data_IF_564057966168
#
_entry.id   IF_564057966168
#
_cell.length_a   1.000
_cell.length_b   1.000
_cell.length_c   1.000
_cell.angle_alpha   90.00
_cell.angle_beta   90.00
_cell.angle_gamma   90.00
#
_symmetry.space_group_name_H-M   'P 1'
#
loop_
_entity.id
_entity.type
_entity.pdbx_description
1 polymer ?
#
# COMPACT_ATOMS: atom_id res chain seq x y z
N UNK A 1 -14.63 -4.56 -7.32
CA UNK A 1 -15.10 -3.31 -6.60
C UNK A 1 -16.06 -3.57 -5.41
N UNK A 2 -17.14 -4.23 -5.43
CA UNK A 2 -18.14 -4.67 -4.80
C UNK A 2 -17.13 -5.53 -3.93
N UNK A 3 -16.66 -6.62 -4.06
CA UNK A 3 -16.12 -7.38 -2.89
C UNK A 3 -14.67 -6.64 -2.13
N UNK A 4 -14.49 -5.81 -2.74
CA UNK A 4 -13.02 -5.28 -2.05
C UNK A 4 -13.85 -3.92 -1.00
N UNK A 5 -15.46 -3.22 -1.08
CA UNK A 5 -16.19 -2.49 -0.40
C UNK A 5 -16.74 -3.20 1.16
N UNK A 6 -17.22 -4.75 0.18
CA UNK A 6 -17.21 -5.89 1.88
C UNK A 6 -16.70 -5.97 2.16
N UNK A 7 -15.12 -6.19 1.93
CA UNK A 7 -13.82 -6.62 2.97
C UNK A 7 -13.74 -5.40 3.49
N UNK A 8 -13.71 -4.04 3.13
CA UNK A 8 -13.36 -2.72 3.72
C UNK A 8 -14.53 -2.94 5.07
N UNK A 9 -15.82 -2.64 4.61
CA UNK A 9 -16.83 -2.91 5.34
C UNK A 9 -16.93 -3.51 6.64
N UNK A 10 -16.57 -4.99 6.75
CA UNK A 10 -15.96 -6.00 6.93
C UNK A 10 -15.13 -5.46 8.31
N UNK A 11 -13.96 -4.55 8.32
CA UNK A 11 -12.60 -3.86 9.01
C UNK A 11 -13.37 -3.28 9.88
N UNK A 12 -14.77 -2.53 10.00
CA UNK A 12 -14.97 -2.06 11.05
C UNK A 12 -14.67 -0.49 11.17
N UNK A 13 -13.20 0.29 10.65
CA UNK A 13 -12.39 1.45 10.68
C UNK A 13 -13.87 2.83 10.28
N UNK A 14 -13.18 4.07 10.64
CA UNK A 14 -14.03 4.97 10.62
C UNK A 14 -14.31 5.11 9.33
N UNK A 15 -15.44 5.60 9.12
CA UNK A 15 -15.90 5.55 7.59
C UNK A 15 -15.81 7.01 6.88
N UNK A 16 -15.50 7.88 7.75
CA UNK A 16 -15.49 9.22 7.60
C UNK A 16 -13.48 9.64 6.70
N UNK A 17 -13.02 8.69 6.58
CA UNK A 17 -11.74 8.25 5.73
C UNK A 17 -12.11 7.78 4.71
N UNK A 18 -13.12 7.12 3.41
CA UNK A 18 -13.17 6.61 2.58
C UNK A 18 -13.96 7.70 1.88
N UNK A 19 -13.69 7.88 0.84
CA UNK A 19 -13.76 8.58 -0.45
C UNK A 19 -14.22 8.03 -1.83
N UNK A 20 -15.41 7.07 -1.93
CA UNK A 20 -15.76 6.72 -2.82
C UNK A 20 -15.73 7.43 -4.37
N UNK A 21 -15.26 8.54 -3.87
CA UNK A 21 -15.11 9.55 -5.80
C UNK A 21 -13.83 9.03 -6.17
N UNK A 22 -12.42 8.55 -5.07
CA UNK A 22 -11.44 8.33 -5.26
C UNK A 22 -10.93 6.30 -5.78
N UNK A 23 -12.15 6.07 -5.43
CA UNK A 23 -12.26 4.51 -6.04
C UNK A 23 -11.81 3.98 -7.20
N UNK A 24 -10.92 3.30 -7.54
CA UNK A 24 -10.20 2.62 -8.99
C UNK A 24 -10.76 1.18 -9.02
N UNK A 25 -10.47 0.40 -9.82
CA UNK A 25 -10.13 -0.69 -10.43
C UNK A 25 -9.35 -1.14 -11.35
N UNK A 26 -8.27 -1.85 -10.90
CA UNK A 26 -6.70 -2.33 -11.59
C UNK A 26 -7.17 -3.82 -12.24
N UNK A 27 -8.38 -4.38 -12.26
CA UNK A 27 -8.37 -5.54 -12.94
C UNK A 27 -8.26 -5.21 -14.47
N UNK A 28 -7.97 -6.57 -15.13
CA UNK A 28 -8.06 -6.50 -16.89
C UNK A 28 -9.09 -6.28 -17.22
N UNK A 29 -10.43 -6.10 -16.96
CA UNK A 29 -11.61 -5.24 -17.56
C UNK A 29 -11.67 -3.43 -17.33
N UNK A 30 -10.99 -3.61 -16.20
CA UNK A 30 -11.43 -1.68 -15.86
C UNK A 30 -10.42 -1.10 -15.84
N UNK A 31 -9.17 -1.50 -16.22
CA UNK A 31 -7.78 -1.02 -16.44
C UNK A 31 -6.60 -2.25 -17.56
N UNK A 32 -7.69 -2.36 -18.68
CA UNK A 32 -6.77 -3.84 -19.97
C UNK A 32 -5.78 -3.38 -20.37
N UNK A 33 -5.03 -3.95 -20.81
CA UNK A 33 -3.21 -4.50 -21.03
C UNK A 33 -2.55 -3.17 -21.72
N UNK A 34 -3.87 -3.02 -22.50
CA UNK A 34 -3.44 -2.10 -23.87
C UNK A 34 -3.14 -0.60 -22.79
N UNK A 35 -3.66 -0.34 -22.24
CA UNK A 35 -3.40 1.26 -21.49
C UNK A 35 -1.88 1.20 -21.10
N UNK A 36 -1.46 2.32 -20.17
CA UNK A 36 -0.23 2.22 -19.92
C UNK A 36 0.17 1.46 -18.81
N UNK A 37 1.04 0.53 -18.53
CA UNK A 37 1.48 0.16 -17.32
C UNK A 37 2.12 1.12 -16.50
N UNK A 38 2.94 2.41 -17.00
CA UNK A 38 3.63 3.03 -15.94
C UNK A 38 2.86 4.44 -16.66
N UNK A 39 2.91 5.22 -15.95
CA UNK A 39 2.11 6.75 -16.41
C UNK A 39 3.14 7.96 -15.43
N UNK A 40 3.15 9.29 -15.62
CA UNK A 40 4.03 9.95 -14.57
C UNK A 40 2.87 10.79 -13.46
N UNK A 41 3.58 10.65 -12.60
CA UNK A 41 2.80 11.33 -11.36
C UNK A 41 4.02 11.99 -10.52
N UNK A 42 3.94 13.19 -10.23
CA UNK A 42 5.14 14.37 -9.58
C UNK A 42 6.26 14.45 -10.19
N UNK A 43 6.57 14.50 -11.03
CA UNK A 43 8.20 14.22 -12.09
C UNK A 43 8.51 12.71 -11.44
N UNK A 44 7.71 11.98 -11.93
CA UNK A 44 8.34 10.33 -11.38
C UNK A 44 7.48 9.44 -12.33
N UNK A 45 8.33 8.60 -12.56
CA UNK A 45 7.34 7.11 -12.94
C UNK A 45 6.56 6.22 -11.92
N UNK A 46 4.93 6.40 -12.28
CA UNK A 46 4.14 5.71 -11.06
C UNK A 46 3.91 4.66 -12.00
N UNK A 47 4.01 2.99 -11.64
CA UNK A 47 3.71 2.31 -12.07
C UNK A 47 2.04 1.45 -11.36
N UNK A 48 2.07 1.73 -12.58
CA UNK A 48 -0.22 1.17 -12.47
C UNK A 48 -0.03 -0.23 -11.34
N UNK A 49 -1.00 -0.59 -10.47
CA UNK A 49 -1.02 -1.70 -9.79
C UNK A 49 -1.89 -2.19 -10.17
N UNK A 50 -1.94 -3.10 -11.74
CA UNK A 50 -2.69 -3.71 -11.54
C UNK A 50 -3.07 -5.57 -11.30
N UNK A 51 -4.27 -5.67 -11.27
CA UNK A 51 -5.09 -6.48 -10.02
C UNK A 51 -5.11 -6.56 -9.05
N UNK A 52 -4.87 -4.82 -8.39
CA UNK A 52 -5.55 -4.38 -7.17
C UNK A 52 -6.76 -3.36 -7.50
N UNK A 53 -7.60 -3.17 -6.34
CA UNK A 53 -8.64 -2.55 -5.93
C UNK A 53 -8.48 -1.13 -5.49
N UNK A 54 -8.27 0.02 -5.88
CA UNK A 54 -7.85 0.92 -4.60
C UNK A 54 -9.44 1.60 -4.02
N UNK A 55 -9.69 1.20 -2.51
CA UNK A 55 -10.83 1.85 -2.09
C UNK A 55 -10.08 3.38 -2.23
N UNK A 56 -10.74 4.67 -2.19
CA UNK A 56 -10.24 6.06 -2.13
C UNK A 56 -10.00 6.47 -0.82
N UNK A 57 -8.92 7.30 -0.44
CA UNK A 57 -9.30 7.88 0.96
C UNK A 57 -9.02 9.34 1.03
N UNK A 58 -10.01 9.88 1.56
CA UNK A 58 -9.90 11.65 1.63
C UNK A 58 -8.37 12.18 1.75
N UNK A 59 -7.75 13.15 1.10
CA UNK A 59 -6.75 14.16 1.31
C UNK A 59 -7.48 15.10 1.83
N UNK A 60 -6.80 15.91 3.39
CA UNK A 60 -7.45 16.65 3.62
C UNK A 60 -6.81 18.33 2.48
N UNK A 61 -7.82 19.07 1.63
CA UNK A 61 -7.94 19.87 0.91
C UNK A 61 -6.50 20.68 1.17
N UNK A 62 -6.59 21.69 2.16
CA UNK A 62 -5.91 22.34 2.61
C UNK A 62 -4.47 21.95 3.42
N UNK A 63 -4.14 21.09 3.15
CA UNK A 63 -2.63 20.25 3.68
C UNK A 63 -1.95 19.71 1.70
N UNK A 64 -3.54 19.26 1.06
CA UNK A 64 -3.05 19.00 -0.38
C UNK A 64 -2.55 20.44 -1.06
N UNK A 65 -3.65 21.35 -1.51
CA UNK A 65 -3.11 22.59 -1.82
C UNK A 65 -1.89 23.35 -1.39
N UNK A 66 -1.87 23.27 -0.01
CA UNK A 66 -0.98 23.49 0.41
C UNK A 66 0.99 23.26 0.37
N UNK A 67 0.86 22.07 -0.26
CA UNK A 67 1.59 20.96 -0.35
C UNK A 67 2.05 20.89 -2.23
N UNK A 68 1.06 21.55 -3.04
CA UNK A 68 0.34 20.82 -3.91
C UNK A 68 0.51 19.54 -4.33
N UNK A 69 0.20 18.52 -3.41
CA UNK A 69 0.64 17.32 -3.48
C UNK A 69 0.52 16.40 -4.65
N UNK A 70 -0.79 16.70 -5.38
CA UNK A 70 -1.03 15.91 -6.67
C UNK A 70 0.03 15.90 -7.76
N UNK A 71 0.76 17.28 -7.76
CA UNK A 71 1.69 17.70 -8.92
C UNK A 71 2.90 17.28 -8.33
N UNK A 72 3.26 17.64 -7.21
CA UNK A 72 4.99 17.66 -6.76
C UNK A 72 4.95 16.68 -5.96
N UNK A 73 4.07 15.43 -5.54
CA UNK A 73 4.87 14.44 -4.74
C UNK A 73 4.57 12.98 -5.65
N UNK A 74 5.48 12.22 -5.84
CA UNK A 74 5.73 11.08 -6.15
C UNK A 74 4.90 9.64 -5.74
N UNK A 75 4.36 9.16 -6.58
CA UNK A 75 3.30 7.89 -5.95
C UNK A 75 4.26 7.22 -5.37
N UNK A 76 4.24 6.00 -4.15
CA UNK A 76 4.71 4.95 -3.81
C UNK A 76 3.70 4.41 -3.13
N UNK A 77 4.62 2.80 -2.64
CA UNK A 77 3.42 1.75 -1.73
C UNK A 77 3.99 1.92 -0.69
N UNK A 78 3.04 1.55 0.50
CA UNK A 78 3.28 1.03 1.53
C UNK A 78 2.88 -0.25 2.08
N UNK A 79 3.33 -1.44 1.69
CA UNK A 79 3.28 -2.71 2.51
C UNK A 79 3.13 -2.75 3.98
N UNK A 80 2.01 -2.68 4.68
CA UNK A 80 1.79 -3.11 6.13
C UNK A 80 0.24 -4.16 6.33
N UNK A 81 0.60 -4.52 8.09
CA UNK A 81 -1.01 -5.19 8.36
C UNK A 81 -1.95 -4.71 8.43
N UNK A 82 -3.34 -5.31 8.47
CA UNK A 82 -4.81 -4.46 8.93
C UNK A 82 -4.58 -3.70 10.17
N UNK A 83 -3.82 -3.96 10.85
CA UNK A 83 -3.71 -2.80 12.37
C UNK A 83 -2.88 -2.16 12.22
N UNK A 84 -1.99 -1.77 11.71
CA UNK A 84 -0.64 -0.82 11.08
C UNK A 84 -1.42 -0.01 10.25
N UNK A 85 -2.26 -0.37 9.14
CA UNK A 85 -3.08 0.58 8.49
C UNK A 85 -4.45 1.38 9.18
N UNK A 86 -4.93 0.50 10.32
CA UNK A 86 -5.95 1.20 10.59
C UNK A 86 -5.49 2.22 11.61
N UNK A 87 -4.16 2.06 12.31
CA UNK A 87 -3.55 3.41 12.94
C UNK A 87 -3.17 4.48 11.86
N UNK A 88 -2.56 4.10 10.98
CA UNK A 88 -1.87 4.82 10.11
C UNK A 88 -2.75 5.73 9.49
N UNK A 89 -4.05 5.41 9.17
CA UNK A 89 -5.59 6.22 8.72
C UNK A 89 -6.76 6.83 9.85
N UNK A 90 -6.48 6.11 10.93
CA UNK A 90 -7.02 7.18 12.00
C UNK A 90 -5.75 8.43 12.72
N UNK A 91 -4.80 7.89 12.48
CA UNK A 91 -3.73 9.00 12.54
C UNK A 91 -3.90 10.27 12.09
N UNK A 92 -3.92 9.95 10.32
CA UNK A 92 -3.30 10.63 9.45
C UNK A 92 -1.61 10.77 9.39
N UNK A 93 -1.07 9.78 9.93
CA UNK A 93 0.53 9.94 10.25
C UNK A 93 0.83 8.20 10.11
N UNK A 94 1.84 8.10 8.88
CA UNK A 94 2.91 6.87 9.18
C UNK A 94 3.59 6.85 10.59
N UNK A 95 3.44 5.65 11.15
CA UNK A 95 3.86 5.25 12.44
C UNK A 95 5.47 4.85 12.25
N UNK A 96 6.54 4.70 13.09
CA UNK A 96 7.48 4.56 12.94
C UNK A 96 7.98 3.78 13.91
N UNK A 97 9.15 3.00 14.19
CA UNK A 97 9.24 1.82 14.58
C UNK A 97 9.31 2.40 16.26
N UNK A 98 8.41 1.79 17.58
CA UNK A 98 8.28 2.89 18.80
C UNK A 98 6.66 3.11 18.91
N UNK A 99 6.16 3.62 17.86
CA UNK A 99 4.97 4.16 18.30
C UNK A 99 4.05 3.03 18.55
N UNK A 100 2.67 3.62 19.39
CA UNK A 100 1.84 1.93 19.97
C UNK A 100 0.72 2.62 18.86
N UNK A 101 0.53 1.89 18.45
CA UNK A 101 -0.77 0.82 17.18
C UNK A 101 -1.90 1.45 18.26
N UNK A 102 -3.05 1.08 17.34
CA UNK A 102 -4.53 1.64 17.77
C UNK A 102 -5.13 0.60 18.82
N UNK A 103 -4.39 -1.14 18.68
CA UNK A 103 -4.26 -2.34 19.17
C UNK A 103 -3.93 -2.18 20.37
N UNK A 104 -2.78 -1.11 20.85
CA UNK A 104 -1.87 -1.44 21.99
C UNK A 104 -0.42 -1.74 21.83
N UNK A 105 -0.34 -2.25 20.47
CA UNK A 105 0.68 -3.19 20.15
C UNK A 105 2.15 -2.24 19.92
N UNK A 106 3.13 -1.91 20.52
CA UNK A 106 4.05 -1.21 20.16
C UNK A 106 5.16 -1.47 18.85
N UNK A 107 5.08 -0.95 17.67
CA UNK A 107 5.35 -1.31 16.58
C UNK A 107 7.03 -1.71 16.41
N UNK A 108 7.19 -3.13 16.52
CA UNK A 108 8.84 -2.77 16.57
C UNK A 108 9.94 -2.60 15.01
N UNK A 109 10.77 -2.99 15.00
CA UNK A 109 11.88 -2.85 13.64
C UNK A 109 11.73 -4.20 13.51
N UNK A 110 11.14 -4.03 12.27
CA UNK A 110 11.15 -5.60 11.39
C UNK A 110 12.22 -6.26 11.18
N UNK A 111 11.81 -7.53 10.92
CA UNK A 111 13.21 -8.19 10.03
C UNK A 111 13.87 -7.31 8.62
N UNK A 112 14.64 -7.53 8.27
CA UNK A 112 14.98 -6.69 6.60
C UNK A 112 15.00 -5.08 7.27
N UNK A 113 14.45 -4.41 8.13
CA UNK A 113 15.25 -3.37 8.58
C UNK A 113 16.72 -2.56 8.83
N UNK A 114 17.79 -2.07 9.15
CA UNK A 114 18.44 -1.77 9.05
C UNK A 114 18.24 -1.70 10.84
N UNK A 115 19.15 -2.42 11.42
CA UNK A 115 19.50 -2.03 13.20
C UNK A 115 19.50 -0.86 13.29
N UNK A 116 18.87 -0.39 14.67
CA UNK A 116 18.75 0.76 15.29
C UNK A 116 18.44 2.24 14.44
N UNK A 117 17.36 2.00 13.00
CA UNK A 117 17.17 2.83 11.98
C UNK A 117 15.93 3.08 12.59
N UNK A 118 14.59 3.72 12.80
CA UNK A 118 13.63 4.17 12.74
C UNK A 118 12.88 4.61 11.78
N UNK A 119 12.61 4.09 10.71
CA UNK A 119 12.32 4.77 9.32
C UNK A 119 10.73 3.99 8.74
N UNK A 120 10.39 4.15 7.73
CA UNK A 120 8.91 3.99 7.40
C UNK A 120 9.53 3.82 5.83
N UNK A 121 9.41 2.78 5.67
CA UNK A 121 9.44 1.64 4.25
C UNK A 121 8.80 2.46 2.86
N UNK A 122 9.05 2.37 1.97
CA UNK A 122 8.16 2.29 0.92
C UNK A 122 8.75 1.80 -0.32
N UNK A 123 7.90 1.96 -1.15
CA UNK A 123 8.43 1.24 -2.62
C UNK A 123 8.05 2.40 -3.95
N UNK A 124 8.24 2.10 -5.06
CA UNK A 124 7.83 2.72 -6.18
C UNK A 124 7.00 2.13 -7.13
N UNK A 125 7.25 0.23 -6.36
CA UNK A 125 6.09 -0.72 -6.72
C UNK A 125 5.46 -1.21 -5.92
N UNK A 126 4.18 -1.87 -6.20
CA UNK A 126 3.17 -2.53 -6.13
C UNK A 126 4.05 -3.81 -5.61
N UNK A 127 4.46 -4.70 -6.71
CA UNK A 127 5.14 -5.63 -6.82
C UNK A 127 5.58 -6.00 -5.63
N UNK A 128 6.97 -4.65 -5.16
CA UNK A 128 7.94 -5.15 -3.59
C UNK A 128 7.11 -5.12 -2.92
N UNK A 129 6.16 -3.78 -2.42
CA UNK A 129 5.12 -3.60 -1.47
C UNK A 129 4.36 -4.65 -0.94
N UNK A 130 4.11 -5.30 -1.64
CA UNK A 130 3.39 -6.56 -1.61
C UNK A 130 3.67 -8.00 -1.41
N UNK A 131 5.06 -7.75 -1.10
CA UNK A 131 5.72 -9.27 -0.71
C UNK A 131 4.85 -9.70 0.72
N UNK A 132 5.27 -11.05 0.84
CA UNK A 132 4.44 -11.36 2.04
C UNK A 132 5.30 -11.28 3.59
N UNK A 133 6.62 -10.60 3.56
CA UNK A 133 6.92 -10.13 4.68
C UNK A 133 6.56 -8.55 4.91
N UNK A 134 6.02 -7.62 3.60
CA UNK A 134 5.79 -6.18 4.23
C UNK A 134 3.98 -6.33 4.20
N UNK A 135 3.01 -7.03 3.17
CA UNK A 135 1.88 -7.02 3.18
C UNK A 135 0.97 -8.63 3.68
N UNK A 136 1.68 -8.95 5.01
CA UNK A 136 0.89 -10.57 5.19
C UNK A 136 -0.52 -10.42 4.32
N UNK A 137 -0.90 -12.06 4.24
CA UNK A 137 -2.48 -12.34 3.96
C UNK A 137 -3.13 -12.20 4.98
N UNK A 138 -4.74 -11.97 4.90
CA UNK A 138 -5.50 -12.31 6.03
C UNK A 138 -6.68 -12.76 5.15
N UNK A 139 -7.26 -14.26 6.13
CA UNK A 139 -8.48 -14.73 5.68
C UNK A 139 -9.52 -13.76 5.68
N UNK A 140 -10.67 -13.40 4.28
CA UNK A 140 -12.13 -12.99 4.26
C UNK A 140 -12.82 -14.46 3.96
N UNK A 141 -13.76 -14.11 4.59
CA UNK A 141 -15.06 -14.70 4.16
C UNK A 141 -16.17 -14.01 3.91
N UNK A 142 -16.18 -13.75 1.99
CA UNK A 142 -17.17 -13.04 1.84
C UNK A 142 -18.53 -13.75 1.83
N UNK A 143 -19.65 -12.70 2.56
CA UNK A 143 -20.92 -13.14 2.39
C UNK A 143 -22.08 -13.21 1.12
N UNK A 144 -20.93 -12.11 0.06
CA UNK A 144 -22.13 -11.76 -1.10
C UNK A 144 -21.59 -13.24 -2.08
N UNK A 145 -20.31 -13.94 -1.82
CA UNK A 145 -19.67 -14.72 -2.59
C UNK A 145 -19.65 -16.33 -2.31
N UNK A 146 -20.65 -16.25 -0.83
CA UNK A 146 -19.78 -17.25 0.03
C UNK A 146 -18.73 -18.04 -0.09
N UNK A 147 -17.53 -17.45 -0.58
CA UNK A 147 -16.68 -18.11 -0.30
C UNK A 147 -15.38 -17.46 0.38
N UNK A 148 -14.49 -17.74 0.91
CA UNK A 148 -12.71 -17.47 1.62
C UNK A 148 -12.04 -16.76 0.31
N UNK A 149 -11.20 -16.11 0.76
CA UNK A 149 -10.31 -15.52 -0.10
C UNK A 149 -9.17 -15.13 1.10
N UNK A 150 -7.52 -15.47 0.86
CA UNK A 150 -6.38 -14.89 1.26
C UNK A 150 -6.70 -13.08 0.44
N UNK A 151 -6.66 -12.31 1.17
CA UNK A 151 -6.60 -10.47 1.24
C UNK A 151 -5.74 -10.39 0.93
N UNK A 152 -4.84 -9.27 0.79
CA UNK A 152 -3.60 -8.36 0.97
C UNK A 152 -4.10 -7.17 1.36
N UNK A 153 -3.34 -6.24 1.70
CA UNK A 153 -3.84 -4.32 1.57
C UNK A 153 -2.33 -3.87 1.69
N UNK A 154 -2.15 -2.76 0.64
CA UNK A 154 -0.81 -1.82 0.72
C UNK A 154 -1.72 -0.41 0.74
N UNK A 155 -1.18 0.36 1.52
CA UNK A 155 -1.32 1.96 1.40
C UNK A 155 -0.79 2.28 -0.03
N UNK A 156 -1.24 3.10 -0.70
CA UNK A 156 -0.98 4.44 -2.26
C UNK A 156 -0.68 5.21 -1.06
N UNK A 157 0.35 5.64 -1.95
CA UNK A 157 1.18 7.02 -1.01
C UNK A 157 1.15 7.71 -1.64
N UNK A 158 1.11 9.31 -1.50
CA UNK A 158 2.12 10.81 -1.84
C UNK A 158 3.22 10.53 -0.73
N UNK A 159 4.46 10.54 -1.60
CA UNK A 159 5.91 10.91 -1.22
C UNK A 159 6.20 12.20 -1.20
N UNK A 160 6.67 12.70 -0.46
CA UNK A 160 7.42 14.10 -0.47
C UNK A 160 8.82 13.92 -1.15
N UNK A 161 9.19 14.85 -2.50
CA UNK A 161 10.27 14.52 -2.89
C UNK A 161 11.66 15.09 -1.88
N UNK A 162 12.52 14.62 -2.33
CA UNK A 162 14.18 14.88 -1.24
C UNK A 162 13.68 14.65 0.18
N UNK A 163 12.51 13.74 0.48
CA UNK A 163 12.52 13.47 2.06
C UNK A 163 12.35 11.79 2.19
N UNK A 164 13.55 10.92 1.35
CA UNK A 164 13.13 10.33 1.53
C UNK A 164 14.72 9.65 0.83
N UNK A 165 15.40 8.51 1.19
CA UNK A 165 16.72 7.60 0.74
C UNK A 165 16.40 6.72 -0.25
N UNK A 166 17.07 5.75 -1.42
CA UNK A 166 16.44 5.34 -2.13
C UNK A 166 17.99 4.41 -1.82
N UNK A 167 16.84 2.78 -1.91
CA UNK A 167 17.92 1.54 -1.32
C UNK A 167 17.88 0.51 -2.36
N UNK A 168 18.56 -0.59 -2.33
CA UNK A 168 18.65 -1.68 -3.11
C UNK A 168 17.59 -2.88 -2.03
N UNK A 169 16.68 -3.93 -2.73
CA UNK A 169 16.26 -4.59 -1.80
C UNK A 169 16.68 -5.24 -0.81
N UNK A 170 16.22 -6.06 0.03
CA UNK A 170 16.46 -6.40 1.13
C UNK A 170 15.82 -8.13 1.63
N UNK A 171 15.34 -8.56 0.46
CA UNK A 171 14.61 -9.62 0.63
C UNK A 171 15.82 -10.52 0.20
N UNK A 172 16.43 -10.54 -0.17
CA UNK A 172 17.18 -11.15 -0.76
C UNK A 172 16.64 -12.33 -1.97
N UNK A 173 16.14 -11.42 -2.79
CA UNK A 173 15.41 -11.50 -4.52
C UNK A 173 17.21 -12.37 -4.71
N UNK A 174 17.98 -12.01 -4.67
CA UNK A 174 19.01 -12.58 -5.74
C UNK A 174 19.45 -11.71 -6.63
N UNK A 175 19.14 -12.31 -7.96
CA UNK A 175 19.27 -12.18 -9.45
C UNK A 175 17.86 -12.13 -10.24
N UNK A 176 16.69 -12.69 -9.03
CA UNK A 176 15.26 -12.78 -9.61
C UNK A 176 14.37 -11.21 -9.31
N UNK A 177 14.63 -10.42 -10.61
CA UNK A 177 13.62 -9.42 -10.69
C UNK A 177 12.45 -9.25 -9.98
N UNK A 178 12.00 -8.14 -9.05
CA UNK A 178 10.54 -8.51 -8.58
C UNK A 178 10.23 -7.61 -9.26
N UNK A 179 10.43 -6.55 -9.74
CA UNK A 179 9.34 -5.89 -10.41
C UNK A 179 10.01 -5.63 -12.01
N UNK A 180 8.88 -5.93 -13.36
CA UNK A 180 9.66 -5.41 -14.40
C UNK A 180 9.51 -4.07 -14.79
N UNK A 181 9.30 -2.83 -13.78
CA UNK A 181 9.13 -1.46 -14.41
C UNK A 181 10.50 -0.70 -13.65
N UNK A 182 10.84 -1.75 -12.42
CA UNK A 182 11.81 -1.02 -11.27
C UNK A 182 13.16 -1.87 -11.41
N UNK A 183 13.95 -1.25 -10.69
CA UNK A 183 15.98 -2.20 -10.59
C UNK A 183 15.28 -2.54 -9.13
N UNK A 184 15.71 -3.55 -8.98
CA UNK A 184 15.93 -4.11 -7.26
C UNK A 184 17.13 -3.15 -6.55
N UNK A 185 18.25 -2.58 -7.37
CA UNK A 185 18.84 -1.45 -6.44
C UNK A 185 18.48 -0.42 -6.47
N UNK A 186 17.29 -0.05 -6.61
CA UNK A 186 16.07 1.23 -6.55
C UNK A 186 14.58 1.10 -6.01
N UNK A 187 14.62 -0.14 -5.39
CA UNK A 187 13.09 -0.41 -4.98
C UNK A 187 12.97 0.29 -3.46
N UNK A 188 13.49 0.14 -2.87
CA UNK A 188 13.44 0.44 -1.22
C UNK A 188 13.63 2.03 -0.96
N UNK A 189 12.36 2.84 -0.49
CA UNK A 189 12.57 4.52 -0.01
C UNK A 189 12.30 4.40 1.35
N UNK A 190 12.96 4.36 1.76
CA UNK A 190 13.27 5.04 3.50
C UNK A 190 13.25 6.39 4.21
N UNK A 191 12.24 6.52 5.14
CA UNK A 191 12.24 8.12 5.80
C UNK A 191 12.27 7.99 7.07
N UNK A 192 12.74 9.08 7.74
CA UNK A 192 12.47 9.57 9.33
C UNK A 192 11.43 10.68 9.83
N UNK A 193 11.22 11.18 8.45
CA UNK A 193 10.42 12.42 8.66
C UNK A 193 9.01 12.44 8.62
N UNK A 194 8.97 12.62 9.86
CA UNK A 194 6.87 12.48 10.06
C UNK A 194 6.44 13.47 8.67
N UNK A 195 4.86 13.66 8.52
CA UNK A 195 4.28 14.28 7.61
C UNK A 195 4.66 13.96 6.04
N UNK A 196 5.83 13.20 5.42
CA UNK A 196 6.37 12.90 4.37
C UNK A 196 5.55 12.29 3.75
N UNK A 197 5.05 12.04 3.99
CA UNK A 197 4.09 10.55 3.80
C UNK A 197 2.11 10.73 3.64
N UNK A 198 1.41 10.47 2.61
CA UNK A 198 -0.17 10.68 2.80
C UNK A 198 -0.61 9.69 1.90
N UNK A 199 -0.93 8.57 2.49
CA UNK A 199 -2.00 7.45 2.14
C UNK A 199 -3.13 8.08 1.57
N UNK A 200 -3.30 7.90 0.43
CA UNK A 200 -4.77 8.14 -1.00
C UNK A 200 -4.99 7.21 -1.36
N UNK A 201 -5.00 6.19 -0.57
CA UNK A 201 -5.88 4.83 -1.50
C UNK A 201 -5.38 3.80 -0.39
N UNK A 202 -6.77 2.34 -0.12
CA UNK A 202 -6.23 1.76 0.42
C UNK A 202 -6.35 0.69 -1.04
N UNK A 203 -4.86 0.21 -1.10
CA UNK A 203 -5.37 -1.36 -2.42
C UNK A 203 -5.70 -2.28 -1.45
N UNK A 204 -6.73 -3.21 -2.28
CA UNK A 204 -7.05 -4.41 -1.92
C UNK A 204 -6.89 -5.15 -3.02
N UNK A 205 -6.37 -6.39 -2.48
CA UNK A 205 -6.16 -7.97 -3.75
C UNK A 205 -6.62 -9.39 -2.98
N UNK A 206 -7.22 -9.63 -3.86
CA UNK A 206 -8.19 -10.84 -3.49
C UNK A 206 -7.56 -12.22 -3.84
N UNK A 207 -6.99 -13.10 -3.43
CA UNK A 207 -6.50 -14.48 -3.86
C UNK A 207 -7.48 -15.43 -3.24
N UNK A 208 -7.72 -16.49 -4.44
CA UNK A 208 -8.94 -17.56 -4.16
C UNK A 208 -7.98 -18.60 -3.04
N UNK A 209 -8.64 -18.62 -2.40
CA UNK A 209 -7.76 -19.94 -1.68
C UNK A 209 -8.27 -21.12 -2.52
N UNK A 210 -7.40 -21.96 -2.96
CA UNK A 210 -7.47 -23.76 -3.28
C UNK A 210 -8.58 -24.04 -2.93
N UNK A 211 -9.36 -24.64 -2.79
CA UNK A 211 -10.15 -26.04 -2.56
C UNK A 211 -9.41 -27.06 -2.68
N UNK A 212 -8.28 -27.00 -2.01
CA UNK A 212 -7.90 -28.22 -1.96
C UNK A 212 -8.74 -29.56 -1.07
N UNK A 213 -9.85 -29.80 -1.82
CA UNK A 213 -10.26 -31.02 -1.51
C UNK A 213 -10.99 -32.04 -2.82
N UNK A 214 -10.11 -32.44 -3.56
CA UNK A 214 -10.02 -34.01 -3.95
C UNK A 214 -8.80 -34.55 -4.05
N UNK A 215 -8.80 -35.21 -2.99
CA UNK A 215 -8.26 -36.52 -3.30
C UNK A 215 -8.69 -37.50 -1.93
#
# INVERSE_FOLDING_TARGET
MKLAKEFVASLRWVNKRFDPFFDACYCKNCYPSELPSVIEAGNAEYVIPRGWVRIGLHVDPVTEEHYAIWDKWIVTFHGTTIVAAHSILTNRQFCLPGDTLIDGTVLGIRPGHIPNKKHIYTSPTIAYSSLPVYSPKTQFHSLRTKRTYEVQIVLQCRQKPRSFTIQGETVGAKTKRICQFASNEKVEYFTEIRASLVAYGLLVRFHKVSDDYDS
#
